data_IF_840765327759
#
_entry.id   IF_840765327759
#
_cell.length_a   1.000
_cell.length_b   1.000
_cell.length_c   1.000
_cell.angle_alpha   90.00
_cell.angle_beta   90.00
_cell.angle_gamma   90.00
#
_symmetry.space_group_name_H-M   'P 1'
#
loop_
_entity.id
_entity.type
_entity.pdbx_description
1 polymer ?
#
# COMPACT_ATOMS: atom_id res chain seq x y z
N UNK A 1 18.70 61.88 -2.04
CA UNK A 1 19.45 61.83 -1.23
C UNK A 1 19.92 60.46 -1.21
N UNK A 2 20.15 59.63 -2.56
CA UNK A 2 21.14 58.99 -3.21
C UNK A 2 21.52 57.64 -2.45
N UNK A 3 21.15 56.99 -3.49
CA UNK A 3 22.79 56.64 -4.08
C UNK A 3 23.03 55.33 -3.22
N UNK A 4 23.69 53.71 -4.13
CA UNK A 4 23.31 52.74 -5.11
C UNK A 4 23.69 51.57 -4.28
N UNK A 5 23.21 50.30 -5.16
CA UNK A 5 22.63 49.99 -6.05
C UNK A 5 23.52 49.35 -7.45
N UNK A 6 23.33 48.16 -7.84
CA UNK A 6 23.56 47.70 -8.94
C UNK A 6 25.18 47.22 -9.76
N UNK A 7 25.44 46.18 -9.96
CA UNK A 7 26.38 45.57 -10.97
C UNK A 7 27.61 45.50 -11.18
N UNK A 8 27.54 44.72 -12.23
CA UNK A 8 29.07 43.94 -13.08
C UNK A 8 30.17 43.34 -12.30
N UNK A 9 30.39 41.93 -12.81
CA UNK A 9 31.27 41.42 -14.03
C UNK A 9 32.35 42.26 -14.72
N UNK A 10 33.20 41.14 -14.67
CA UNK A 10 34.21 40.90 -15.41
C UNK A 10 35.48 39.65 -14.76
N UNK A 11 35.83 38.65 -15.01
CA UNK A 11 36.58 37.96 -16.28
C UNK A 11 37.95 37.74 -16.28
N UNK A 12 38.28 36.52 -16.53
CA UNK A 12 39.52 36.08 -16.88
C UNK A 12 41.19 35.89 -15.79
N UNK A 13 41.66 34.89 -16.17
CA UNK A 13 43.15 35.05 -15.44
C UNK A 13 43.58 34.00 -14.49
N UNK A 14 43.50 32.80 -14.66
CA UNK A 14 44.74 31.60 -15.58
C UNK A 14 45.70 31.86 -13.84
N UNK A 15 46.24 30.96 -13.61
CA UNK A 15 47.42 30.04 -13.31
C UNK A 15 47.42 29.06 -12.91
N UNK A 16 48.52 28.01 -13.67
CA UNK A 16 48.61 26.79 -13.23
C UNK A 16 49.89 26.30 -11.95
N UNK A 17 49.51 25.01 -11.40
CA UNK A 17 49.32 24.02 -11.93
C UNK A 17 49.62 23.01 -11.06
N UNK A 18 49.91 21.52 -11.24
CA UNK A 18 50.76 20.09 -10.06
C UNK A 18 49.82 20.44 -8.85
N UNK A 19 49.82 18.92 -8.54
CA UNK A 19 50.66 17.57 -9.03
C UNK A 19 49.43 16.40 -8.66
N UNK A 20 49.88 15.95 -9.88
CA UNK A 20 49.69 14.49 -9.81
C UNK A 20 50.03 13.28 -9.52
N UNK A 21 49.85 12.15 -8.93
CA UNK A 21 50.02 10.69 -8.64
C UNK A 21 49.30 9.52 -9.55
N UNK A 22 50.04 8.82 -9.99
CA UNK A 22 49.21 7.78 -11.79
C UNK A 22 49.30 6.82 -10.77
N UNK A 23 48.81 5.44 -11.08
CA UNK A 23 48.86 3.76 -11.53
C UNK A 23 47.88 3.63 -12.66
N UNK A 24 48.48 3.35 -13.59
CA UNK A 24 47.40 2.80 -15.20
C UNK A 24 47.57 1.42 -15.15
N UNK A 25 47.20 0.50 -15.37
CA UNK A 25 47.33 -0.54 -16.31
C UNK A 25 46.38 -0.84 -17.71
N UNK A 26 46.66 -0.58 -19.30
CA UNK A 26 45.61 -1.07 -19.94
C UNK A 26 45.89 -2.55 -20.79
N UNK A 27 44.62 -3.32 -20.93
CA UNK A 27 44.43 -3.43 -22.62
C UNK A 27 43.23 -3.64 -23.05
N UNK A 28 43.38 -3.46 -24.06
CA UNK A 28 42.06 -3.79 -25.16
C UNK A 28 42.42 -4.45 -26.49
N UNK A 29 41.79 -5.31 -26.93
CA UNK A 29 42.00 -5.33 -28.19
C UNK A 29 41.34 -5.84 -29.05
N UNK A 30 40.39 -5.83 -30.08
CA UNK A 30 39.51 -6.58 -31.21
C UNK A 30 39.38 -6.06 -32.35
N UNK A 31 39.29 -7.72 -33.05
CA UNK A 31 39.50 -7.90 -34.31
C UNK A 31 38.38 -9.03 -34.39
N UNK A 32 37.42 -9.21 -35.98
CA UNK A 32 36.54 -10.29 -36.40
C UNK A 32 37.06 -10.66 -37.52
N UNK A 33 36.43 -11.54 -37.96
CA UNK A 33 36.00 -12.48 -39.02
C UNK A 33 37.79 -13.13 -39.93
N UNK A 34 37.79 -13.91 -40.71
CA UNK A 34 36.73 -14.61 -41.71
C UNK A 34 36.94 -15.84 -42.26
N UNK A 35 36.77 -16.63 -43.05
CA UNK A 35 36.11 -18.03 -42.46
C UNK A 35 36.65 -19.23 -43.47
N UNK A 36 36.96 -20.68 -43.35
CA UNK A 36 36.38 -21.81 -44.02
C UNK A 36 36.21 -23.01 -43.00
N UNK A 37 34.91 -23.71 -43.97
CA UNK A 37 33.58 -24.75 -43.72
C UNK A 37 34.53 -25.41 -44.76
N UNK A 38 34.26 -26.76 -44.40
CA UNK A 38 32.80 -27.38 -43.84
C UNK A 38 33.24 -29.02 -43.06
N UNK A 39 32.69 -29.86 -42.90
CA UNK A 39 31.85 -30.12 -43.57
C UNK A 39 30.79 -31.43 -42.64
N UNK A 40 29.48 -32.12 -42.80
CA UNK A 40 28.31 -32.78 -41.67
C UNK A 40 29.16 -34.07 -41.60
N UNK A 41 28.83 -34.80 -40.37
CA UNK A 41 28.05 -35.96 -40.26
C UNK A 41 28.53 -36.50 -38.35
N UNK A 42 27.32 -36.80 -37.85
CA UNK A 42 27.06 -38.22 -36.62
C UNK A 42 27.12 -39.33 -37.65
N UNK A 43 27.10 -40.82 -36.95
CA UNK A 43 26.78 -40.80 -35.74
C UNK A 43 27.70 -42.00 -34.63
N UNK A 44 26.44 -41.91 -33.83
CA UNK A 44 27.02 -43.14 -33.07
C UNK A 44 28.02 -43.56 -31.69
N UNK A 45 27.35 -43.66 -30.69
CA UNK A 45 28.07 -44.83 -29.55
C UNK A 45 29.20 -45.10 -29.35
N UNK A 46 30.24 -44.85 -28.64
CA UNK A 46 30.76 -46.15 -27.50
C UNK A 46 30.66 -45.16 -26.32
N UNK A 47 30.63 -46.24 -24.67
CA UNK A 47 30.81 -45.90 -23.62
C UNK A 47 31.42 -46.65 -23.49
N UNK A 48 32.68 -46.31 -22.51
CA UNK A 48 33.82 -46.97 -21.42
C UNK A 48 32.99 -46.06 -20.22
N UNK A 49 32.89 -47.73 -19.38
CA UNK A 49 33.43 -47.70 -18.10
C UNK A 49 33.67 -46.34 -17.24
N UNK A 50 32.93 -46.45 -16.13
CA UNK A 50 33.11 -45.79 -14.55
C UNK A 50 34.76 -46.24 -14.22
N UNK A 51 35.73 -44.79 -15.04
CA UNK A 51 36.74 -44.55 -13.52
C UNK A 51 37.09 -43.26 -13.71
N UNK A 52 37.66 -42.16 -12.84
CA UNK A 52 38.48 -41.09 -12.23
C UNK A 52 37.27 -39.87 -12.77
N UNK A 53 35.87 -39.55 -12.19
CA UNK A 53 35.83 -38.12 -12.26
C UNK A 53 36.01 -37.25 -10.84
N UNK A 54 37.51 -36.28 -10.74
CA UNK A 54 37.41 -36.10 -9.28
C UNK A 54 36.47 -35.73 -8.81
N UNK A 55 36.41 -35.67 -7.34
CA UNK A 55 35.85 -35.40 -6.42
C UNK A 55 35.39 -34.08 -6.15
N UNK A 56 34.40 -33.26 -6.68
CA UNK A 56 34.70 -32.04 -6.39
C UNK A 56 34.51 -31.44 -4.67
N UNK A 57 35.66 -31.03 -4.48
CA UNK A 57 35.85 -30.71 -2.96
C UNK A 57 34.79 -29.96 -2.49
N UNK A 58 33.75 -30.74 -1.67
CA UNK A 58 33.01 -30.21 -0.86
C UNK A 58 33.66 -28.78 -0.32
N UNK A 59 32.39 -27.89 0.36
CA UNK A 59 33.04 -26.39 0.60
C UNK A 59 33.67 -26.59 2.15
N UNK A 60 34.39 -26.69 2.23
CA UNK A 60 35.30 -26.84 3.43
C UNK A 60 35.04 -26.03 4.57
N UNK A 61 33.88 -26.46 5.72
CA UNK A 61 33.52 -25.41 6.72
C UNK A 61 34.15 -24.85 6.99
N UNK A 62 34.38 -23.11 6.85
CA UNK A 62 35.66 -22.73 7.04
C UNK A 62 35.16 -22.52 8.87
N UNK A 63 36.56 -22.18 9.56
CA UNK A 63 36.25 -22.51 11.23
C UNK A 63 36.68 -20.95 11.18
N UNK A 64 35.13 -20.42 11.97
CA UNK A 64 35.36 -19.19 12.13
C UNK A 64 36.31 -18.92 13.32
N UNK A 65 36.77 -17.90 12.54
CA UNK A 65 38.18 -17.11 13.56
C UNK A 65 37.59 -16.76 15.04
N UNK A 66 38.30 -17.32 15.92
CA UNK A 66 37.98 -16.67 17.79
C UNK A 66 37.55 -15.64 17.37
N UNK A 67 36.38 -15.03 17.74
CA UNK A 67 35.82 -13.50 17.67
C UNK A 67 36.30 -12.97 19.59
N UNK A 68 37.38 -12.18 19.13
CA UNK A 68 37.56 -11.09 20.20
C UNK A 68 36.33 -11.07 21.23
N UNK A 69 37.11 -11.04 22.39
CA UNK A 69 36.45 -11.08 23.40
C UNK A 69 35.31 -9.92 24.01
N UNK A 70 36.29 -8.89 23.20
CA UNK A 70 35.88 -7.67 23.19
C UNK A 70 34.76 -7.22 22.39
N UNK A 71 34.66 -7.89 20.77
CA UNK A 71 33.12 -8.19 20.28
C UNK A 71 32.43 -8.86 20.18
N UNK A 72 32.32 -10.37 21.09
CA UNK A 72 32.04 -10.58 22.00
C UNK A 72 30.85 -9.92 22.76
N UNK A 73 31.54 -9.14 23.71
CA UNK A 73 31.02 -8.49 24.62
C UNK A 73 29.96 -7.11 24.01
N UNK A 74 30.75 -6.68 23.12
CA UNK A 74 30.05 -5.29 22.13
C UNK A 74 28.80 -5.76 21.37
N UNK A 75 28.61 -7.32 20.78
CA UNK A 75 27.53 -7.80 20.28
C UNK A 75 26.58 -8.03 21.20
N UNK A 76 27.13 -8.76 22.10
CA UNK A 76 26.10 -9.51 23.61
C UNK A 76 25.54 -8.16 24.01
N UNK A 77 26.24 -6.96 24.45
CA UNK A 77 25.49 -5.49 25.16
C UNK A 77 24.51 -5.19 23.83
N UNK A 78 24.99 -5.12 22.50
CA UNK A 78 24.18 -4.45 20.94
C UNK A 78 22.57 -5.82 21.13
N UNK A 79 22.73 -6.89 21.14
CA UNK A 79 21.54 -8.35 21.50
C UNK A 79 20.58 -7.82 22.57
N UNK A 80 21.46 -7.37 23.65
CA UNK A 80 20.30 -7.06 25.12
C UNK A 80 19.62 -6.05 24.84
N UNK A 81 20.32 -5.08 24.11
CA UNK A 81 19.58 -3.19 23.99
C UNK A 81 18.79 -3.36 22.95
N UNK A 82 18.86 -3.63 21.83
CA UNK A 82 17.95 -4.39 20.91
C UNK A 82 16.54 -4.58 21.26
N UNK A 83 16.63 -6.01 21.95
CA UNK A 83 15.70 -6.64 22.74
C UNK A 83 15.47 -5.82 23.82
N UNK A 84 15.94 -5.28 24.16
CA UNK A 84 15.16 -4.45 25.24
C UNK A 84 14.30 -3.27 25.00
N UNK A 85 15.16 -2.92 23.46
CA UNK A 85 13.91 -1.39 22.90
C UNK A 85 12.73 -2.69 22.09
N UNK A 86 12.72 -3.90 21.57
CA UNK A 86 11.75 -4.55 21.10
C UNK A 86 10.65 -4.63 21.81
N UNK A 87 11.00 -5.30 23.43
CA UNK A 87 10.34 -5.04 24.37
C UNK A 87 9.76 -3.86 25.04
N UNK A 88 9.91 -2.88 25.00
CA UNK A 88 9.65 -1.58 25.17
C UNK A 88 8.74 -1.04 24.05
N UNK A 89 8.96 -1.53 23.00
CA UNK A 89 8.27 -0.97 21.82
C UNK A 89 6.80 -1.64 21.66
N UNK A 90 6.77 -3.22 21.91
CA UNK A 90 6.18 -4.00 22.15
C UNK A 90 4.94 -3.84 23.57
N UNK A 91 5.47 -3.29 24.79
CA UNK A 91 4.79 -2.66 26.39
C UNK A 91 4.15 -1.22 25.54
N UNK A 92 4.55 -0.27 24.58
CA UNK A 92 4.17 1.00 24.08
C UNK A 92 5.16 2.23 25.29
N UNK A 93 5.76 1.62 25.91
CA UNK A 93 6.64 2.55 26.95
C UNK A 93 7.25 3.66 26.49
N UNK A 94 6.63 4.39 25.81
CA UNK A 94 7.67 5.57 25.37
C UNK A 94 8.84 6.34 26.29
N UNK A 95 8.87 6.51 27.64
CA UNK A 95 9.65 6.54 28.22
C UNK A 95 10.84 5.98 28.28
N UNK A 96 10.69 4.84 28.53
CA UNK A 96 11.62 3.70 28.38
C UNK A 96 12.37 3.96 26.93
N UNK A 97 11.67 3.95 25.84
CA UNK A 97 12.26 4.31 24.57
C UNK A 97 12.99 5.68 24.51
N UNK A 98 12.77 6.31 25.00
CA UNK A 98 13.04 7.64 24.92
C UNK A 98 14.54 7.94 25.75
N UNK A 99 14.44 7.18 26.91
CA UNK A 99 15.97 6.77 27.72
C UNK A 99 16.66 5.80 26.86
N UNK A 100 16.50 4.80 26.18
CA UNK A 100 17.18 4.36 25.48
C UNK A 100 17.91 4.76 24.01
N UNK A 101 17.38 5.65 23.54
CA UNK A 101 17.85 6.37 22.63
C UNK A 101 18.41 7.92 22.75
N UNK A 102 18.72 8.17 24.21
CA UNK A 102 19.02 9.25 25.03
C UNK A 102 20.69 8.74 25.67
N UNK A 103 20.34 7.63 26.61
CA UNK A 103 22.09 7.06 26.50
C UNK A 103 22.38 6.04 26.35
N UNK A 104 21.92 5.30 25.86
CA UNK A 104 22.51 3.55 25.24
C UNK A 104 23.68 4.06 24.31
N UNK A 105 25.02 3.49 25.00
CA UNK A 105 26.20 3.75 24.72
C UNK A 105 26.12 3.31 22.64
N UNK A 106 25.96 2.13 22.36
CA UNK A 106 25.67 1.84 21.00
C UNK A 106 24.32 2.73 20.06
N UNK A 107 25.05 3.11 19.05
CA UNK A 107 24.48 4.19 18.19
C UNK A 107 23.10 3.68 17.32
N UNK A 108 23.51 2.29 16.80
CA UNK A 108 22.27 1.27 16.50
C UNK A 108 21.45 1.15 17.10
N UNK A 109 21.69 0.96 18.71
CA UNK A 109 20.30 0.88 19.50
C UNK A 109 19.48 2.40 20.28
N UNK A 110 20.32 3.48 19.85
CA UNK A 110 19.53 4.08 19.86
C UNK A 110 18.78 4.93 18.55
N UNK A 111 19.19 4.44 17.19
CA UNK A 111 18.51 4.08 16.21
C UNK A 111 17.45 3.72 16.44
N UNK A 112 17.45 2.27 16.59
CA UNK A 112 16.74 1.52 16.87
C UNK A 112 15.71 2.10 18.07
N UNK A 113 15.42 2.55 18.91
CA UNK A 113 14.98 3.36 19.63
C UNK A 113 13.84 4.57 18.81
N UNK A 114 14.90 4.88 18.61
CA UNK A 114 14.53 6.35 17.35
C UNK A 114 12.98 5.97 16.42
N UNK A 115 13.37 4.60 15.42
CA UNK A 115 12.43 4.27 14.82
C UNK A 115 11.22 3.57 15.74
N UNK A 116 11.51 2.92 16.83
CA UNK A 116 10.49 2.38 17.68
C UNK A 116 9.45 3.69 18.27
N UNK A 117 9.98 4.76 18.70
CA UNK A 117 9.15 5.70 19.01
C UNK A 117 8.53 6.36 17.67
N UNK A 118 9.25 6.39 16.73
CA UNK A 118 8.43 6.64 15.42
C UNK A 118 7.12 5.76 15.19
N UNK A 119 7.86 4.40 15.67
CA UNK A 119 6.39 3.53 15.24
C UNK A 119 4.89 3.14 16.14
N UNK A 120 5.61 4.23 17.65
CA UNK A 120 4.52 4.09 18.54
C UNK A 120 3.39 5.22 17.93
N UNK A 121 3.93 6.03 17.02
CA UNK A 121 2.69 7.45 16.61
C UNK A 121 2.40 8.50 17.74
N UNK A 122 3.20 7.95 18.94
CA UNK A 122 2.78 8.89 19.87
C UNK A 122 2.97 10.66 19.21
N UNK A 123 2.58 11.64 19.14
CA UNK A 123 3.07 12.93 19.65
C UNK A 123 3.85 13.33 20.65
N UNK A 124 3.60 12.73 21.67
CA UNK A 124 4.75 13.28 22.89
C UNK A 124 5.95 12.14 23.00
N UNK A 125 6.14 11.59 21.83
CA UNK A 125 7.57 11.06 21.04
C UNK A 125 8.34 12.21 20.37
N UNK A 126 7.97 12.99 19.91
CA UNK A 126 8.26 14.23 19.49
C UNK A 126 9.50 14.83 19.66
N UNK A 127 9.62 15.19 20.87
CA UNK A 127 10.19 15.73 21.98
C UNK A 127 11.90 14.88 22.29
N UNK A 128 11.49 13.77 22.05
CA UNK A 128 12.87 12.67 22.17
C UNK A 128 13.82 12.59 20.94
N UNK A 129 12.83 12.55 19.41
CA UNK A 129 13.80 12.35 18.21
C UNK A 129 13.88 13.78 18.00
N UNK A 130 13.83 14.80 18.48
CA UNK A 130 14.18 16.25 18.21
C UNK A 130 15.74 16.04 18.97
N UNK A 131 15.77 15.50 20.43
CA UNK A 131 16.99 15.60 21.19
C UNK A 131 18.19 14.61 20.58
N UNK A 132 17.67 13.60 19.55
CA UNK A 132 18.58 12.70 19.26
C UNK A 132 19.32 13.44 17.67
N UNK A 133 18.07 14.19 17.25
CA UNK A 133 18.32 14.79 15.64
C UNK A 133 20.15 15.85 15.96
N UNK A 134 19.39 16.60 17.38
CA UNK A 134 20.50 17.95 17.71
C UNK A 134 21.46 16.85 18.59
N UNK A 135 21.59 15.85 18.94
CA UNK A 135 23.18 15.41 19.92
C UNK A 135 23.70 13.83 19.00
N UNK A 136 23.14 13.25 18.32
CA UNK A 136 23.57 12.34 17.77
C UNK A 136 24.37 12.43 16.06
N UNK A 137 25.08 11.00 15.79
CA UNK A 137 25.48 10.99 15.08
C UNK A 137 24.16 10.24 13.38
N UNK A 138 25.22 10.54 12.42
CA UNK A 138 24.21 10.53 10.58
C UNK A 138 23.23 9.18 11.04
N UNK A 139 23.58 8.50 11.80
CA UNK A 139 22.76 6.78 11.48
C UNK A 139 21.31 7.25 12.17
N UNK A 140 22.01 7.63 13.39
CA UNK A 140 20.50 7.99 14.66
C UNK A 140 19.57 9.04 13.80
N UNK A 141 20.37 10.13 13.32
CA UNK A 141 19.89 11.38 12.90
C UNK A 141 18.53 11.15 11.84
N UNK A 142 19.36 10.15 10.92
CA UNK A 142 18.03 9.85 9.87
C UNK A 142 17.24 8.79 10.33
N UNK A 143 17.65 7.97 11.48
CA UNK A 143 16.26 7.09 12.15
C UNK A 143 15.43 8.19 13.26
N UNK A 144 15.70 9.46 13.31
CA UNK A 144 14.54 10.14 13.88
C UNK A 144 13.96 10.74 13.30
N UNK A 145 14.57 11.11 11.92
CA UNK A 145 13.85 12.21 11.23
C UNK A 145 12.53 10.87 10.11
N UNK A 146 13.21 9.82 10.30
CA UNK A 146 11.86 8.56 9.39
C UNK A 146 11.00 8.45 10.94
N UNK A 147 11.66 8.37 12.21
CA UNK A 147 10.30 8.65 13.26
C UNK A 147 9.14 9.73 13.23
N UNK A 148 10.28 10.90 13.19
CA UNK A 148 9.05 12.61 12.82
C UNK A 148 8.33 12.31 12.21
N UNK A 149 8.86 11.63 10.72
CA UNK A 149 8.04 11.44 9.26
C UNK A 149 6.99 10.27 9.97
N UNK A 150 7.12 9.28 10.91
CA UNK A 150 6.18 8.60 10.94
C UNK A 150 5.24 9.46 12.24
N UNK A 151 5.40 10.05 13.11
CA UNK A 151 4.45 10.65 13.59
C UNK A 151 3.96 12.03 13.39
N UNK A 152 4.62 12.67 12.26
CA UNK A 152 3.68 13.67 11.55
C UNK A 152 3.54 14.84 12.90
N UNK A 153 4.22 15.37 13.66
CA UNK A 153 3.58 16.14 14.74
C UNK A 153 3.59 17.62 14.16
N UNK A 154 3.01 18.68 14.20
CA UNK A 154 3.08 19.86 13.86
C UNK A 154 4.16 20.85 14.52
N UNK A 155 4.73 20.11 15.83
CA UNK A 155 5.63 20.76 17.42
C UNK A 155 7.33 20.24 16.17
N UNK A 156 7.17 19.88 14.85
CA UNK A 156 8.52 18.82 14.20
C UNK A 156 8.62 19.90 12.92
N UNK A 157 7.62 21.08 13.04
CA UNK A 157 7.89 21.82 10.93
C UNK A 157 8.90 22.09 11.27
N UNK A 158 10.03 22.78 11.79
CA UNK A 158 11.43 23.69 11.72
C UNK A 158 12.39 22.22 11.80
N UNK A 159 12.22 21.06 12.31
CA UNK A 159 12.90 19.89 11.79
C UNK A 159 12.90 19.92 10.41
N UNK A 160 11.64 19.68 10.01
CA UNK A 160 11.30 19.53 8.25
C UNK A 160 12.04 20.77 7.53
N UNK A 161 11.68 21.48 7.87
CA UNK A 161 12.07 22.72 6.82
C UNK A 161 13.85 22.60 6.91
N UNK A 162 14.29 22.46 8.20
CA UNK A 162 15.93 22.44 8.13
C UNK A 162 16.18 20.56 7.46
N UNK A 163 15.65 20.23 7.44
CA UNK A 163 15.67 18.47 7.03
C UNK A 163 15.58 18.32 5.33
N UNK A 164 15.04 19.15 5.09
CA UNK A 164 14.70 19.47 3.66
C UNK A 164 15.40 19.79 2.63
N UNK A 165 16.67 20.67 3.75
CA UNK A 165 17.70 21.31 2.79
C UNK A 165 19.09 20.56 3.28
N UNK A 166 19.11 19.45 3.66
CA UNK A 166 20.18 18.73 4.08
C UNK A 166 20.61 17.74 3.12
N UNK A 167 21.91 17.65 2.94
CA UNK A 167 22.65 16.74 1.76
C UNK A 167 22.47 15.40 2.11
N UNK A 168 22.34 15.24 3.04
CA UNK A 168 21.34 13.27 3.28
C UNK A 168 20.12 13.34 2.61
N UNK A 169 19.93 12.68 1.20
CA UNK A 169 18.87 12.18 0.80
C UNK A 169 17.71 11.57 1.76
N UNK A 170 18.03 10.56 2.80
CA UNK A 170 17.00 9.86 3.65
C UNK A 170 16.76 10.91 4.44
N UNK A 171 17.38 12.04 5.31
CA UNK A 171 16.76 12.97 5.69
C UNK A 171 15.61 13.92 4.90
N UNK A 172 16.30 14.31 3.92
CA UNK A 172 15.10 15.03 2.73
C UNK A 172 14.24 14.22 2.76
N UNK A 173 14.31 12.81 2.39
CA UNK A 173 12.86 11.97 1.83
C UNK A 173 12.01 12.36 3.19
N UNK A 174 12.64 11.91 4.13
CA UNK A 174 11.93 12.00 5.25
C UNK A 174 11.07 13.34 5.72
N UNK A 175 11.69 14.37 5.83
CA UNK A 175 11.56 15.60 5.70
C UNK A 175 9.81 15.91 4.95
N UNK A 176 10.22 15.87 3.67
CA UNK A 176 8.87 15.95 2.38
C UNK A 176 7.76 15.04 3.46
N UNK A 177 8.05 13.55 3.79
CA UNK A 177 7.17 12.66 3.89
C UNK A 177 6.35 13.19 5.62
N UNK A 178 7.51 13.65 6.04
CA UNK A 178 6.49 14.30 7.24
C UNK A 178 6.07 15.38 7.32
N UNK A 179 6.02 16.47 6.47
CA UNK A 179 5.23 17.57 5.99
C UNK A 179 3.75 17.70 5.42
N UNK A 180 3.84 16.79 4.67
CA UNK A 180 2.47 16.35 4.20
C UNK A 180 1.57 15.65 5.70
N UNK A 181 1.97 15.26 6.61
CA UNK A 181 1.08 14.66 7.96
C UNK A 181 0.85 15.67 8.98
N UNK A 182 1.86 17.05 8.95
CA UNK A 182 1.49 18.50 9.37
C UNK A 182 0.46 19.06 9.38
N UNK A 183 -0.22 18.76 8.86
CA UNK A 183 -1.30 19.80 7.98
C UNK A 183 -1.13 20.96 8.42
N UNK A 184 0.13 21.62 8.04
CA UNK A 184 0.40 23.25 8.10
C UNK A 184 0.58 23.63 6.50
N UNK A 185 -0.30 24.77 6.40
CA UNK A 185 -0.39 25.06 4.99
C UNK A 185 0.76 25.68 4.28
N UNK A 186 2.02 26.34 5.61
CA UNK A 186 3.40 26.65 4.67
C UNK A 186 4.45 25.35 4.05
N UNK A 187 3.80 24.34 5.37
CA UNK A 187 4.70 22.55 4.86
C UNK A 187 3.73 22.46 3.50
N UNK A 188 2.21 22.59 3.14
CA UNK A 188 1.85 22.19 1.90
C UNK A 188 2.73 23.35 0.82
N UNK A 189 2.75 24.17 1.09
CA UNK A 189 3.47 24.93 -0.19
C UNK A 189 4.91 24.29 -0.10
N UNK A 190 5.47 24.03 0.24
CA UNK A 190 6.68 23.26 0.04
C UNK A 190 6.70 21.70 -0.47
N UNK A 191 5.74 21.54 -0.21
CA UNK A 191 5.13 20.38 -1.26
C UNK A 191 4.89 20.23 -2.56
N UNK A 192 4.28 21.66 -2.59
CA UNK A 192 3.93 21.73 -4.13
C UNK A 192 4.79 22.63 -4.99
N UNK A 193 5.57 23.60 -4.48
CA UNK A 193 6.54 24.64 -5.33
C UNK A 193 8.01 23.68 -4.98
N UNK A 194 8.29 22.53 -4.16
CA UNK A 194 9.67 22.40 -4.18
C UNK A 194 9.63 20.73 -3.76
N UNK A 195 8.13 20.18 -3.80
CA UNK A 195 8.33 18.32 -3.70
C UNK A 195 8.38 17.69 -4.93
N UNK A 196 6.59 18.54 -5.56
CA UNK A 196 6.11 17.96 -6.92
C UNK A 196 7.08 17.98 -8.11
N UNK A 197 7.85 19.23 -8.15
CA UNK A 197 9.13 19.78 -8.80
C UNK A 197 10.50 19.06 -8.67
N UNK A 198 10.77 18.23 -7.97
CA UNK A 198 11.86 17.72 -7.33
C UNK A 198 12.81 16.80 -8.64
N UNK A 199 14.00 16.75 -8.98
CA UNK A 199 14.45 15.54 -9.54
C UNK A 199 14.72 14.21 -8.57
N UNK A 200 14.39 14.10 -7.30
CA UNK A 200 14.50 13.03 -6.63
C UNK A 200 13.02 12.16 -6.26
N UNK A 201 12.98 11.25 -7.37
CA UNK A 201 11.43 10.84 -7.05
C UNK A 201 10.98 10.31 -6.31
N UNK A 202 11.85 10.15 -5.28
CA UNK A 202 11.35 9.49 -3.66
C UNK A 202 10.99 11.01 -3.07
N UNK A 203 11.09 11.79 -3.46
CA UNK A 203 10.32 13.58 -3.13
C UNK A 203 9.19 13.62 -3.40
N UNK A 204 9.60 13.85 -4.82
CA UNK A 204 7.94 14.02 -5.70
C UNK A 204 6.79 12.89 -5.13
N UNK A 205 7.25 11.74 -5.01
CA UNK A 205 6.32 10.70 -4.50
C UNK A 205 5.54 11.10 -2.96
N UNK A 206 6.53 11.05 -2.33
CA UNK A 206 6.08 11.84 -0.99
C UNK A 206 5.36 12.53 -0.60
N UNK A 207 5.52 13.79 -1.71
CA UNK A 207 5.17 15.08 -2.10
C UNK A 207 3.72 14.87 -2.35
N UNK A 208 3.44 13.79 -3.42
CA UNK A 208 1.70 13.57 -3.82
C UNK A 208 0.89 12.65 -2.80
N UNK A 209 1.78 11.96 -2.11
CA UNK A 209 1.72 11.21 -0.82
C UNK A 209 0.69 12.25 0.60
N UNK A 210 2.11 13.12 0.72
CA UNK A 210 1.61 14.39 1.41
C UNK A 210 0.88 14.91 1.31
N UNK A 211 0.31 15.71 0.29
CA UNK A 211 -1.04 16.58 -0.28
C UNK A 211 -1.98 15.59 -0.18
N UNK A 212 -2.32 14.47 -0.02
CA UNK A 212 -3.42 13.83 0.36
C UNK A 212 -3.96 13.97 1.16
N UNK A 213 -3.28 14.15 2.08
CA UNK A 213 -3.54 14.27 3.71
C UNK A 213 -4.28 15.79 4.46
N UNK A 214 -3.90 16.59 3.18
CA UNK A 214 -4.49 18.17 2.94
C UNK A 214 -6.10 18.22 2.79
N UNK A 215 -6.36 17.15 1.86
CA UNK A 215 -8.16 17.29 1.80
C UNK A 215 -8.31 18.36 0.86
N UNK A 216 -7.35 19.15 -0.06
CA UNK A 216 -7.23 20.28 -0.63
C UNK A 216 -8.37 20.33 -2.44
N UNK A 217 -9.10 20.54 -2.31
CA UNK A 217 -9.75 19.88 -3.54
C UNK A 217 -9.37 20.17 -4.77
N UNK A 218 -8.22 21.33 -4.91
CA UNK A 218 -7.52 21.51 -5.90
C UNK A 218 -6.43 20.71 -6.37
N UNK A 219 -5.52 19.57 -5.10
CA UNK A 219 -5.06 19.08 -5.46
C UNK A 219 -5.36 17.65 -5.95
N UNK A 220 -6.40 17.41 -6.40
CA UNK A 220 -7.72 16.53 -7.14
C UNK A 220 -6.58 16.10 -8.72
N UNK A 221 -6.85 17.27 -8.82
CA UNK A 221 -5.63 17.86 -10.57
C UNK A 221 -4.50 16.99 -10.39
N UNK A 222 -3.72 17.56 -9.86
CA UNK A 222 -2.54 17.22 -9.47
C UNK A 222 -2.10 14.79 -9.28
N UNK A 223 -3.52 15.18 -8.88
CA UNK A 223 -3.14 13.40 -8.49
C UNK A 223 -3.63 13.00 -9.77
N UNK A 224 -4.97 13.35 -10.92
CA UNK A 224 -5.32 12.66 -11.62
C UNK A 224 -3.98 12.93 -12.70
N UNK A 225 -3.16 13.79 -12.80
CA UNK A 225 -1.98 14.21 -13.54
C UNK A 225 -1.30 13.12 -13.74
N UNK A 226 -0.51 12.54 -11.86
CA UNK A 226 0.41 11.47 -12.10
C UNK A 226 -0.46 10.44 -12.14
N UNK A 227 -1.62 9.79 -11.97
CA UNK A 227 -2.29 8.84 -11.87
C UNK A 227 -2.25 8.52 -13.48
N UNK A 228 -1.95 9.18 -14.60
CA UNK A 228 -1.81 9.45 -16.04
C UNK A 228 -0.29 9.58 -16.08
N UNK A 229 0.99 9.49 -15.40
CA UNK A 229 2.05 9.33 -15.70
C UNK A 229 2.54 8.30 -16.41
N UNK A 230 3.49 8.46 -17.29
CA UNK A 230 4.52 7.31 -17.78
C UNK A 230 4.86 6.11 -16.77
N UNK A 231 5.21 6.74 -15.35
CA UNK A 231 6.23 6.05 -14.54
C UNK A 231 5.27 5.55 -13.34
N UNK A 232 4.98 4.16 -13.18
CA UNK A 232 3.98 3.28 -12.27
C UNK A 232 4.06 3.96 -11.12
N UNK A 233 5.25 3.80 -10.49
CA UNK A 233 5.81 4.46 -8.96
C UNK A 233 4.60 5.77 -8.35
N UNK A 234 4.71 6.49 -9.35
CA UNK A 234 3.44 8.42 -9.69
C UNK A 234 2.05 7.95 -9.80
N UNK A 235 1.77 6.67 -10.82
CA UNK A 235 0.44 5.89 -10.78
C UNK A 235 -0.11 5.74 -8.98
N UNK A 236 1.27 4.75 -8.58
CA UNK A 236 0.84 3.78 -7.20
C UNK A 236 0.62 5.48 -6.74
N UNK A 237 1.46 6.28 -6.29
CA UNK A 237 1.37 6.99 -5.59
C UNK A 237 0.19 8.24 -5.82
N UNK A 238 -0.28 8.23 -6.38
CA UNK A 238 -1.46 8.93 -6.46
C UNK A 238 -2.89 8.56 -6.75
N UNK A 239 -3.15 6.90 -6.70
CA UNK A 239 -4.19 6.08 -6.21
C UNK A 239 -3.68 6.16 -4.60
N UNK A 240 -2.97 6.03 -4.10
CA UNK A 240 -3.09 6.22 -2.91
C UNK A 240 -2.95 7.28 -1.86
N UNK A 241 -2.80 8.39 -2.84
CA UNK A 241 -3.00 10.21 -2.53
C UNK A 241 -4.44 10.53 -2.78
N UNK A 242 -5.30 9.72 -3.61
CA UNK A 242 -6.89 9.93 -3.85
C UNK A 242 -7.47 9.02 -2.32
N UNK A 243 -6.91 8.08 -2.36
CA UNK A 243 -7.02 7.01 -1.13
C UNK A 243 -7.35 8.09 0.36
N UNK A 244 -5.93 8.75 0.54
CA UNK A 244 -5.93 9.47 1.44
C UNK A 244 -6.59 10.42 1.95
N UNK A 245 -6.80 11.62 0.57
CA UNK A 245 -8.28 12.72 -0.19
C UNK A 245 -9.58 12.31 0.66
N UNK A 246 -9.68 11.16 0.73
CA UNK A 246 -11.08 10.25 1.05
C UNK A 246 -12.00 10.91 0.85
N UNK A 247 -12.38 12.28 -0.02
CA UNK A 247 -13.50 12.58 -0.33
C UNK A 247 -14.97 11.84 -1.69
N UNK A 248 -16.15 12.06 -1.67
CA UNK A 248 -15.96 11.38 -2.72
C UNK A 248 -15.94 11.42 -4.22
N UNK A 249 -15.30 12.53 -4.64
CA UNK A 249 -14.98 12.58 -5.70
C UNK A 249 -13.47 12.04 -6.52
N UNK A 250 -12.51 11.84 -5.11
CA UNK A 250 -11.35 10.45 -5.12
C UNK A 250 -11.93 9.37 -5.59
N UNK A 251 -12.81 8.75 -3.99
CA UNK A 251 -13.31 7.16 -4.45
C UNK A 251 -14.40 7.09 -5.65
N UNK A 252 -14.83 8.48 -6.64
CA UNK A 252 -15.44 7.76 -7.97
C UNK A 252 -13.93 7.85 -9.03
N UNK A 253 -13.12 9.00 -9.12
CA UNK A 253 -12.20 8.49 -9.24
C UNK A 253 -11.10 7.55 -9.77
N UNK A 254 -11.30 7.01 -8.40
CA UNK A 254 -10.33 5.71 -7.94
C UNK A 254 -11.40 4.44 -8.89
N UNK A 255 -12.75 4.45 -8.49
CA UNK A 255 -13.64 3.72 -9.35
C UNK A 255 -13.36 3.85 -10.85
N UNK A 256 -13.35 5.21 -11.35
CA UNK A 256 -13.20 4.75 -12.54
C UNK A 256 -11.81 4.68 -13.44
N UNK A 257 -10.86 4.64 -12.59
CA UNK A 257 -9.86 4.39 -13.01
C UNK A 257 -9.31 2.38 -13.18
N UNK A 258 -10.72 2.03 -11.95
CA UNK A 258 -10.31 0.74 -12.24
C UNK A 258 -9.95 0.11 -13.30
N UNK A 259 -11.07 0.49 -14.35
CA UNK A 259 -11.19 0.03 -16.09
C UNK A 259 -10.20 0.46 -16.85
N UNK A 260 -9.66 1.41 -16.69
CA UNK A 260 -8.75 2.37 -17.41
C UNK A 260 -7.10 1.45 -16.82
N UNK A 261 -7.37 1.60 -15.74
CA UNK A 261 -5.88 1.11 -15.65
C UNK A 261 -5.79 0.02 -14.86
N UNK A 262 -5.88 -1.56 -15.97
CA UNK A 262 -5.47 -2.68 -15.45
C UNK A 262 -4.25 -2.90 -14.19
N UNK A 263 -2.81 -2.42 -14.51
CA UNK A 263 -2.35 -2.29 -13.53
C UNK A 263 -2.21 -1.81 -12.20
N UNK A 264 -3.30 -1.07 -12.11
CA UNK A 264 -3.42 -0.41 -10.59
C UNK A 264 -4.56 -1.17 -10.11
N UNK A 265 -5.00 -2.31 -10.61
CA UNK A 265 -6.65 -2.76 -10.10
C UNK A 265 -6.70 -2.83 -8.74
N UNK A 266 -5.60 -4.13 -8.25
CA UNK A 266 -4.74 -4.70 -6.70
C UNK A 266 -5.05 -3.27 -6.21
N UNK A 267 -4.08 -2.46 -6.70
CA UNK A 267 -4.03 -1.00 -5.40
C UNK A 267 -5.00 -0.59 -5.58
N UNK A 268 -5.92 -0.22 -6.33
CA UNK A 268 -7.07 0.46 -6.44
C UNK A 268 -8.20 -0.37 -4.94
N UNK A 269 -8.26 -1.12 -5.68
CA UNK A 269 -9.22 -2.36 -4.30
C UNK A 269 -8.69 -2.04 -3.09
N UNK A 270 -6.88 -2.02 -2.74
CA UNK A 270 -7.00 -2.10 -1.40
C UNK A 270 -6.80 -0.67 -0.93
N UNK A 271 -6.67 0.18 -1.83
CA UNK A 271 -6.84 1.92 -0.99
C UNK A 271 -8.27 2.36 -0.54
N UNK A 272 -9.13 1.01 -1.75
CA UNK A 272 -10.94 1.66 -1.27
C UNK A 272 -11.10 0.86 0.02
N UNK A 273 -10.63 0.00 0.03
CA UNK A 273 -10.40 -1.10 1.71
C UNK A 273 -9.66 -0.51 2.51
N UNK A 274 -8.81 0.30 2.85
CA UNK A 274 -7.91 1.45 3.67
C UNK A 274 -9.13 1.57 4.18
N UNK A 275 -10.03 2.92 2.99
CA UNK A 275 -10.27 4.25 3.72
C UNK A 275 -11.72 3.89 4.86
N UNK A 276 -12.42 2.60 4.57
CA UNK A 276 -13.35 2.33 5.64
C UNK A 276 -14.17 2.98 5.48
N UNK A 277 -14.19 4.07 4.60
CA UNK A 277 -15.68 4.75 4.79
C UNK A 277 -17.09 4.75 3.89
N UNK A 278 -18.03 5.40 3.53
CA UNK A 278 -19.35 5.15 3.14
C UNK A 278 -19.11 5.03 1.79
N UNK A 279 -18.81 6.08 0.70
CA UNK A 279 -18.01 6.41 -0.62
C UNK A 279 -17.19 5.24 -1.10
N UNK A 280 -15.73 4.71 -0.35
CA UNK A 280 -15.07 3.35 -0.90
C UNK A 280 -16.21 2.45 -0.77
N UNK A 281 -16.96 1.73 0.06
CA UNK A 281 -17.74 0.98 0.04
C UNK A 281 -18.66 0.37 -0.77
N UNK A 282 -19.38 1.66 -1.15
CA UNK A 282 -20.30 1.93 -1.86
C UNK A 282 -19.56 1.77 -3.67
N UNK A 283 -17.95 2.31 -3.71
CA UNK A 283 -17.41 2.62 -5.16
C UNK A 283 -17.27 1.04 -4.96
N UNK A 284 -17.00 -0.03 -3.90
CA UNK A 284 -16.73 -1.37 -4.37
C UNK A 284 -17.67 -2.29 -4.64
N UNK A 285 -18.76 -1.51 -4.09
CA UNK A 285 -20.06 -2.54 -4.44
C UNK A 285 -20.69 -1.80 -5.82
N UNK A 286 -20.23 -0.56 -6.60
CA UNK A 286 -20.64 -0.52 -8.09
C UNK A 286 -20.10 -1.18 -8.77
N UNK A 287 -18.53 -1.49 -8.77
CA UNK A 287 -17.58 -2.31 -9.34
C UNK A 287 -17.88 -3.60 -9.35
N UNK A 288 -18.20 -3.99 -8.40
CA UNK A 288 -19.40 -5.72 -7.94
C UNK A 288 -20.44 -5.28 -9.28
N UNK A 289 -21.31 -4.78 -9.53
CA UNK A 289 -22.26 -4.55 -9.60
C UNK A 289 -22.60 -4.02 -11.23
N UNK A 290 -21.36 -3.48 -11.57
CA UNK A 290 -20.78 -3.70 -13.07
C UNK A 290 -19.77 -4.54 -13.87
N UNK A 291 -19.18 -5.25 -12.88
CA UNK A 291 -18.36 -6.59 -13.26
C UNK A 291 -18.87 -8.05 -12.71
N UNK A 292 -20.71 -8.37 -12.84
CA UNK A 292 -21.26 -9.30 -12.21
C UNK A 292 -20.71 -10.91 -12.78
N UNK A 293 -19.66 -10.81 -14.03
CA UNK A 293 -20.07 -11.63 -15.04
C UNK A 293 -18.75 -12.34 -14.80
N UNK A 294 -17.58 -11.67 -14.45
CA UNK A 294 -16.43 -11.79 -13.92
C UNK A 294 -15.91 -12.19 -12.13
N UNK A 295 -16.36 -14.03 -12.29
CA UNK A 295 -16.02 -14.50 -10.79
C UNK A 295 -14.70 -14.50 -9.97
N UNK A 296 -14.05 -13.98 -10.68
CA UNK A 296 -12.18 -13.25 -10.17
C UNK A 296 -12.55 -12.18 -9.47
N UNK A 297 -13.07 -10.80 -9.89
CA UNK A 297 -13.34 -9.62 -9.50
C UNK A 297 -14.78 -9.69 -8.57
N UNK A 298 -15.13 -10.86 -8.61
CA UNK A 298 -16.97 -10.63 -8.00
C UNK A 298 -16.03 -11.41 -6.38
N UNK A 299 -15.59 -12.71 -6.64
CA UNK A 299 -14.17 -13.32 -5.37
C UNK A 299 -13.88 -12.04 -4.69
N UNK A 300 -12.58 -11.64 -5.36
CA UNK A 300 -12.03 -10.39 -5.58
C UNK A 300 -12.24 -9.10 -3.83
N UNK A 301 -13.84 -8.84 -4.86
CA UNK A 301 -14.29 -7.81 -4.20
C UNK A 301 -15.30 -8.20 -2.82
N UNK A 302 -15.78 -9.46 -3.16
CA UNK A 302 -16.32 -10.19 -1.88
C UNK A 302 -15.57 -10.45 -0.39
N UNK A 303 -14.40 -10.76 -0.84
CA UNK A 303 -13.56 -11.09 0.35
C UNK A 303 -12.94 -9.81 0.87
N UNK A 304 -12.87 -8.10 -0.11
CA UNK A 304 -12.99 -6.84 0.74
C UNK A 304 -13.51 -6.24 1.57
N UNK A 305 -14.98 -6.29 0.96
CA UNK A 305 -16.18 -6.34 1.68
C UNK A 305 -16.71 -7.25 2.89
N UNK A 306 -15.67 -8.83 3.17
CA UNK A 306 -16.13 -9.06 3.93
C UNK A 306 -15.18 -8.50 5.33
N UNK A 307 -13.58 -8.44 5.02
CA UNK A 307 -12.27 -7.43 5.66
C UNK A 307 -13.43 -6.21 6.33
N UNK A 308 -13.90 -5.63 5.57
CA UNK A 308 -14.89 -4.58 6.02
C UNK A 308 -16.06 -4.37 6.91
N UNK A 309 -16.34 -5.89 7.04
CA UNK A 309 -17.60 -5.69 7.69
C UNK A 309 -18.70 -5.61 6.97
N UNK A 310 -18.76 -5.14 5.99
CA UNK A 310 -20.00 -4.69 5.14
C UNK A 310 -21.19 -5.85 5.11
N UNK A 311 -21.58 -6.29 5.70
CA UNK A 311 -22.61 -7.12 6.12
C UNK A 311 -23.88 -6.48 5.77
N UNK A 312 -24.66 -7.65 4.92
CA UNK A 312 -26.59 -6.87 5.26
C UNK A 312 -27.12 -6.71 3.65
N UNK A 313 -28.05 -6.09 4.26
CA UNK A 313 -28.47 -5.68 2.13
C UNK A 313 -28.22 -4.51 1.89
N UNK A 314 -28.17 -4.34 0.59
CA UNK A 314 -27.37 -3.04 -0.32
C UNK A 314 -28.09 -3.03 -1.17
N UNK A 315 -28.62 -1.81 -1.90
CA UNK A 315 -29.56 -1.99 -3.00
C UNK A 315 -28.60 -1.07 -4.12
N UNK A 316 -28.94 -1.41 -5.41
CA UNK A 316 -28.41 -0.13 -6.32
C UNK A 316 -29.69 0.09 -7.22
N UNK A 317 -29.54 1.32 -7.30
CA UNK A 317 -30.62 2.03 -8.40
C UNK A 317 -30.83 1.68 -9.33
N UNK A 318 -31.74 1.40 -10.24
CA UNK A 318 -31.71 0.65 -11.61
C UNK A 318 -32.69 1.67 -12.73
N UNK A 319 -33.53 2.72 -12.13
CA UNK A 319 -34.32 3.89 -12.76
C UNK A 319 -33.60 4.52 -12.73
N UNK A 320 -33.73 5.87 -14.29
CA UNK A 320 -33.60 7.43 -13.58
C UNK A 320 -34.71 8.16 -12.98
N UNK A 321 -33.74 8.62 -12.25
CA UNK A 321 -34.71 9.71 -11.18
C UNK A 321 -35.87 9.04 -10.59
N UNK A 322 -35.32 8.28 -9.23
CA UNK A 322 -35.51 6.96 -8.54
C UNK A 322 -36.21 8.30 -7.02
N UNK A 323 -37.22 8.53 -6.89
CA UNK A 323 -37.22 9.42 -5.17
C UNK A 323 -37.06 9.00 -4.24
N UNK A 324 -36.13 9.43 -3.83
CA UNK A 324 -35.85 9.30 -2.24
C UNK A 324 -36.95 10.46 -1.57
N UNK A 325 -37.81 9.72 -0.45
CA UNK A 325 -38.43 10.23 0.15
C UNK A 325 -38.18 10.31 1.89
N UNK A 326 -38.66 11.46 2.27
CA UNK A 326 -39.01 11.43 3.99
C UNK A 326 -39.62 10.13 4.64
N UNK A 327 -40.57 9.65 3.96
CA UNK A 327 -41.65 9.09 4.70
C UNK A 327 -42.05 7.65 3.61
N UNK A 328 -42.47 6.66 3.91
CA UNK A 328 -42.80 5.57 3.30
C UNK A 328 -44.14 5.53 2.55
N UNK A 329 -44.51 6.83 1.77
CA UNK A 329 -46.10 6.76 1.01
C UNK A 329 -46.22 7.60 -0.40
N UNK A 330 -46.74 7.86 -0.87
CA UNK A 330 -46.77 8.27 -2.28
C UNK A 330 -47.54 9.97 -1.39
N UNK A 331 -46.36 10.86 -2.29
CA UNK A 331 -46.51 12.34 -2.31
C UNK A 331 -45.62 12.69 -0.85
N UNK A 332 -45.14 11.79 -0.66
CA UNK A 332 -44.25 12.53 0.64
C UNK A 332 -43.14 13.37 0.37
N UNK A 333 -42.95 14.05 1.34
CA UNK A 333 -41.60 15.16 0.55
C UNK A 333 -40.54 14.61 0.70
N UNK A 334 -39.89 14.90 -0.88
CA UNK A 334 -39.09 14.14 -1.65
C UNK A 334 -37.41 14.72 -0.80
N UNK A 335 -36.68 13.59 -0.62
CA UNK A 335 -35.41 14.27 -0.43
C UNK A 335 -34.41 14.60 -1.12
N UNK A 336 -34.44 13.92 -2.93
CA UNK A 336 -33.94 13.97 -3.57
C UNK A 336 -34.26 13.09 -4.78
N UNK A 337 -33.74 13.44 -5.98
CA UNK A 337 -33.86 11.86 -7.06
C UNK A 337 -32.07 11.18 -6.57
N UNK A 338 -32.74 10.05 -6.89
CA UNK A 338 -31.58 8.59 -7.15
C UNK A 338 -31.28 8.74 -8.33
N UNK A 339 -30.15 8.71 -8.83
CA UNK A 339 -29.53 8.42 -9.87
C UNK A 339 -29.62 7.30 -10.31
N UNK A 340 -29.58 6.49 -11.40
CA UNK A 340 -29.26 4.74 -11.88
C UNK A 340 -27.45 4.80 -11.40
N UNK A 341 -27.60 3.29 -10.89
CA UNK A 341 -26.36 3.02 -10.60
C UNK A 341 -25.72 3.60 -9.18
N UNK A 342 -26.56 4.10 -8.56
CA UNK A 342 -26.34 4.89 -6.91
C UNK A 342 -26.60 3.30 -6.16
N UNK A 343 -25.74 3.27 -5.05
CA UNK A 343 -26.08 2.53 -4.19
C UNK A 343 -26.43 3.07 -2.45
N UNK A 344 -26.43 2.14 -2.14
CA UNK A 344 -27.31 2.38 -0.67
C UNK A 344 -27.29 1.35 0.28
N UNK A 345 -27.16 1.31 1.40
CA UNK A 345 -27.15 0.08 2.37
C UNK A 345 -28.77 0.28 2.93
N UNK A 346 -29.58 -0.86 2.95
CA UNK A 346 -31.17 -0.80 3.43
C UNK A 346 -30.68 -1.43 4.82
N UNK A 347 -31.40 0.03 5.11
CA UNK A 347 -31.79 -0.08 6.87
C UNK A 347 -33.27 -1.28 7.27
N UNK A 348 -34.36 -1.17 6.72
CA UNK A 348 -35.42 -1.76 6.95
C UNK A 348 -36.45 -1.41 5.79
N UNK A 349 -37.38 -2.58 5.88
CA UNK A 349 -38.72 -2.61 4.87
C UNK A 349 -39.85 -2.32 5.58
N UNK A 350 -40.61 -1.62 4.82
CA UNK A 350 -42.47 -1.25 5.54
C UNK A 350 -42.46 -2.25 5.47
N UNK A 351 -43.64 -2.37 6.82
CA UNK A 351 -44.52 -3.33 6.78
C UNK A 351 -45.53 -3.89 6.25
N UNK A 352 -45.95 -2.59 5.08
CA UNK A 352 -46.97 -3.05 4.36
C UNK A 352 -46.40 -2.73 2.73
N UNK A 353 -47.39 -3.56 1.99
CA UNK A 353 -46.85 -3.17 0.28
C UNK A 353 -47.92 -2.33 -0.12
N UNK A 354 -47.45 -1.56 -1.15
CA UNK A 354 -48.20 -0.29 -1.51
C UNK A 354 -48.07 -0.43 -3.08
N UNK A 355 -49.45 -0.08 -3.52
CA UNK A 355 -49.54 0.01 -5.02
C UNK A 355 -49.62 1.33 -5.67
N UNK A 356 -48.72 1.30 -6.79
CA UNK A 356 -48.34 2.94 -6.73
C UNK A 356 -48.65 2.67 -8.74
N UNK A 357 -49.55 3.71 -9.07
CA UNK A 357 -49.61 3.63 -10.71
C UNK A 357 -47.78 4.13 -11.21
N UNK A 358 -47.59 3.65 -11.91
CA UNK A 358 -46.34 3.56 -12.58
C UNK A 358 -45.91 3.56 -14.00
N UNK A 359 -45.80 4.60 -14.80
CA UNK A 359 -46.15 4.34 -16.10
C UNK A 359 -47.27 3.76 -16.85
N UNK A 360 -48.45 3.65 -15.88
CA UNK A 360 -49.44 3.16 -16.37
C UNK A 360 -50.26 2.09 -15.50
N UNK A 361 -48.68 1.25 -15.64
CA UNK A 361 -49.30 -0.19 -14.89
C UNK A 361 -49.34 0.06 -12.86
N UNK A 362 -50.03 -0.57 -13.05
CA UNK A 362 -50.47 -0.80 -11.51
C UNK A 362 -49.35 -1.60 -10.66
N UNK A 363 -48.17 -1.09 -10.04
CA UNK A 363 -47.49 -1.86 -9.30
C UNK A 363 -47.14 -2.24 -7.58
N UNK A 364 -47.49 -3.25 -7.46
CA UNK A 364 -47.40 -3.76 -6.09
C UNK A 364 -46.01 -3.81 -5.55
N UNK A 365 -45.57 -3.21 -4.19
CA UNK A 365 -44.12 -3.49 -4.26
C UNK A 365 -43.72 -2.67 -2.50
N UNK A 366 -42.60 -2.73 -1.89
CA UNK A 366 -42.91 -1.61 -0.83
C UNK A 366 -41.78 -0.84 -0.66
N UNK A 367 -41.59 -0.10 0.31
CA UNK A 367 -41.06 0.73 0.72
C UNK A 367 -39.84 0.50 1.70
N UNK A 368 -38.75 0.75 1.06
CA UNK A 368 -37.32 0.04 1.64
C UNK A 368 -36.67 1.59 2.17
N UNK A 369 -36.20 1.56 3.55
CA UNK A 369 -35.79 2.41 4.06
C UNK A 369 -33.99 2.35 3.99
N UNK A 370 -33.44 3.03 3.46
CA UNK A 370 -31.90 3.21 2.58
C UNK A 370 -31.31 4.38 3.38
N UNK A 371 -29.96 3.97 3.45
CA UNK A 371 -28.89 4.59 3.17
C UNK A 371 -27.74 4.72 2.43
N UNK A 372 -28.38 6.29 1.96
CA UNK A 372 -27.24 6.66 0.36
C UNK A 372 -26.17 7.62 0.78
N UNK A 373 -25.04 7.54 0.29
CA UNK A 373 -24.06 8.91 0.34
C UNK A 373 -25.57 10.79 -0.12
N UNK A 374 -24.77 11.36 0.78
CA UNK A 374 -25.01 12.79 0.40
C UNK A 374 -24.26 13.24 -1.18
N UNK A 375 -25.25 13.75 -1.75
CA UNK A 375 -24.62 14.92 -3.18
C UNK A 375 -24.45 15.93 -2.43
N UNK A 376 -24.83 16.85 -1.70
CA UNK A 376 -24.28 18.07 -1.24
C UNK A 376 -22.62 18.25 -0.67
N UNK A 377 -22.22 19.07 -1.05
CA UNK A 377 -20.61 19.43 -0.51
C UNK A 377 -20.75 19.77 1.40
N UNK A 378 -21.65 20.33 1.30
CA UNK A 378 -21.70 21.00 2.81
C UNK A 378 -22.51 20.17 3.96
N UNK A 379 -22.75 18.70 3.44
CA UNK A 379 -23.60 17.71 4.59
C UNK A 379 -22.38 17.25 5.27
N UNK A 380 -22.95 17.44 6.80
CA UNK A 380 -22.27 17.37 8.20
C UNK A 380 -22.17 15.89 8.30
N UNK A 381 -23.03 15.21 7.15
CA UNK A 381 -23.04 13.66 7.50
C UNK A 381 -22.49 13.20 6.13
N UNK A 382 -21.44 12.00 5.75
CA UNK A 382 -21.83 11.04 4.01
C UNK A 382 -22.61 10.63 3.69
N UNK A 383 -23.57 10.39 4.66
CA UNK A 383 -24.27 9.49 4.45
C UNK A 383 -26.34 10.35 4.79
N UNK A 384 -27.03 9.93 3.59
CA UNK A 384 -28.33 10.39 4.33
C UNK A 384 -29.47 9.23 4.21
N UNK A 385 -30.53 9.38 4.80
CA UNK A 385 -31.48 8.17 4.97
C UNK A 385 -32.37 8.44 4.64
N UNK A 386 -33.69 7.92 3.70
CA UNK A 386 -34.73 8.41 3.26
C UNK A 386 -35.72 6.58 3.10
N UNK A 387 -36.82 6.97 2.50
CA UNK A 387 -37.38 5.41 1.67
C UNK A 387 -37.90 5.91 0.26
N UNK A 388 -37.23 4.80 -0.54
CA UNK A 388 -37.55 4.36 -1.70
C UNK A 388 -38.10 3.37 -2.18
N UNK A 389 -39.39 3.46 -2.99
CA UNK A 389 -40.19 2.49 -3.09
C UNK A 389 -39.03 0.91 -3.96
N UNK A 390 -39.57 0.12 -3.94
CA UNK A 390 -38.64 -1.50 -4.36
C UNK A 390 -38.92 -1.45 -5.89
N UNK A 391 -39.66 -1.07 -6.53
CA UNK A 391 -39.27 -1.30 -8.08
C UNK A 391 -38.32 -0.66 -9.08
N UNK A 392 -37.97 0.83 -8.63
CA UNK A 392 -36.55 1.24 -8.59
C UNK A 392 -35.28 0.41 -8.51
N UNK A 393 -35.38 -0.29 -7.52
CA UNK A 393 -34.25 -0.61 -6.74
C UNK A 393 -34.03 -2.07 -7.16
N UNK A 394 -32.83 -2.93 -7.51
CA UNK A 394 -32.31 -4.26 -7.11
C UNK A 394 -31.76 -4.09 -6.22
N UNK A 395 -31.90 -5.50 -4.84
CA UNK A 395 -31.22 -5.62 -3.32
C UNK A 395 -30.35 -6.96 -3.61
N UNK A 396 -29.56 -6.45 -3.09
CA UNK A 396 -28.03 -7.68 -2.96
C UNK A 396 -27.69 -8.06 -1.63
N UNK A 397 -27.80 -9.29 -1.08
CA UNK A 397 -27.35 -9.57 -0.15
C UNK A 397 -25.70 -9.80 0.52
N UNK A 398 -25.18 -9.14 1.26
CA UNK A 398 -24.11 -9.65 1.58
C UNK A 398 -23.71 -10.91 2.52
N UNK A 399 -24.07 -11.68 2.20
CA UNK A 399 -23.36 -12.58 3.64
C UNK A 399 -22.09 -13.16 4.08
N UNK A 400 -21.36 -13.54 5.24
CA UNK A 400 -19.86 -13.77 4.93
C UNK A 400 -20.16 -14.90 4.02
N UNK A 401 -18.67 -15.22 3.64
CA UNK A 401 -18.44 -16.61 3.13
C UNK A 401 -18.77 -17.36 3.97
N UNK A 402 -19.40 -18.79 3.67
CA UNK A 402 -19.65 -20.05 4.27
C UNK A 402 -18.24 -20.30 4.66
N UNK A 403 -17.75 -20.35 6.11
CA UNK A 403 -16.67 -21.34 6.58
C UNK A 403 -15.84 -22.21 5.90
N UNK A 404 -15.39 -22.61 5.09
CA UNK A 404 -15.03 -24.00 4.46
C UNK A 404 -14.94 -25.05 5.83
N UNK A 405 -15.39 -25.86 5.69
CA UNK A 405 -15.65 -27.05 7.34
C UNK A 405 -14.10 -27.28 6.95
N UNK A 406 -13.60 -26.93 8.43
CA UNK A 406 -12.17 -27.42 8.38
C UNK A 406 -12.23 -28.80 7.89
N UNK A 407 -12.20 -29.46 7.24
CA UNK A 407 -11.83 -31.11 6.91
C UNK A 407 -10.43 -31.30 7.60
N UNK A 408 -11.05 -32.16 8.78
CA UNK A 408 -9.98 -32.61 10.21
C UNK A 408 -8.80 -32.86 9.26
N UNK A 409 -7.75 -32.16 9.69
CA UNK A 409 -6.42 -33.02 8.87
C UNK A 409 -6.59 -34.78 9.44
N UNK A 410 -6.59 -35.37 8.60
CA UNK A 410 -6.35 -36.82 9.40
C UNK A 410 -5.10 -36.48 10.36
N UNK A 411 -5.45 -37.65 11.17
CA UNK A 411 -4.56 -37.85 12.40
C UNK A 411 -3.43 -38.91 11.84
N UNK A 412 -2.40 -38.34 11.74
CA UNK A 412 -0.86 -39.37 11.28
C UNK A 412 -0.86 -40.44 12.24
N UNK A 413 -1.88 -40.59 13.30
CA UNK A 413 -1.66 -41.62 14.29
C UNK A 413 -2.62 -42.63 14.14
N UNK A 414 -3.94 -42.91 13.00
CA UNK A 414 -4.81 -43.69 12.87
C UNK A 414 -4.50 -44.08 11.45
N UNK A 415 -4.63 -45.59 11.19
CA UNK A 415 -4.32 -46.38 10.03
C UNK A 415 -2.68 -46.78 9.53
N UNK A 416 -2.10 -47.71 10.81
CA UNK A 416 -1.27 -48.64 10.24
C UNK A 416 -2.16 -49.91 11.55
N UNK A 417 -3.17 -50.56 10.62
CA UNK A 417 -3.26 -52.04 10.88
C UNK A 417 -2.65 -52.82 10.07
N UNK A 418 -2.23 -54.07 10.63
CA UNK A 418 -1.02 -54.89 9.28
C UNK A 418 -2.48 -56.28 8.41
N UNK A 419 -2.30 -55.44 7.86
CA UNK A 419 -2.99 -57.02 6.76
C UNK A 419 -2.63 -57.65 6.90
N UNK A 420 -2.87 -58.98 7.01
CA UNK A 420 -1.99 -60.50 6.87
C UNK A 420 -1.94 -60.76 5.75
N UNK A 421 -0.99 -61.10 5.60
CA UNK A 421 -0.50 -61.67 3.97
C UNK A 421 -1.30 -63.30 4.04
N UNK A 422 -1.59 -63.54 2.74
CA UNK A 422 -1.69 -64.76 2.58
C UNK A 422 -1.26 -65.07 0.84
N UNK A 423 -0.74 -66.33 0.60
CA UNK A 423 -0.15 -66.40 -0.99
C UNK A 423 -0.55 -66.68 -1.65
N UNK A 424 0.97 -65.99 -3.02
CA UNK A 424 0.18 -66.22 -4.06
C UNK A 424 0.14 -67.71 -4.47
N UNK A 425 -0.21 -68.76 -5.30
CA UNK A 425 -0.64 -69.75 -6.58
C UNK A 425 -0.81 -69.91 -7.85
N UNK A 426 0.43 -70.34 -8.46
CA UNK A 426 0.42 -69.88 -9.88
C UNK A 426 -0.23 -70.88 -10.70
N UNK A 427 -0.41 -70.86 -11.92
CA UNK A 427 -0.94 -72.25 -12.78
C UNK A 427 -2.35 -72.13 -13.15
N UNK A 428 -3.04 -72.51 -14.35
CA UNK A 428 -2.51 -72.34 -15.35
C UNK A 428 -3.21 -72.36 -16.18
N UNK A 429 -3.25 -71.84 -17.80
CA UNK A 429 -3.32 -72.04 -18.86
C UNK A 429 -5.02 -72.05 -19.42
N UNK A 430 -4.97 -72.23 -20.45
CA UNK A 430 -6.53 -72.87 -21.47
C UNK A 430 -7.81 -71.93 -21.82
N UNK A 431 -7.97 -71.10 -22.16
CA UNK A 431 -8.49 -71.59 -23.53
C UNK A 431 -9.81 -70.57 -24.02
N UNK A 432 -10.27 -69.84 -24.79
CA UNK A 432 -11.54 -70.07 -26.01
C UNK A 432 -12.95 -69.14 -25.41
N UNK A 433 -13.16 -68.59 -26.32
CA UNK A 433 -14.50 -68.30 -27.12
C UNK A 433 -15.64 -67.95 -26.00
N UNK A 434 -16.03 -66.68 -26.45
CA UNK A 434 -17.02 -66.00 -26.50
C UNK A 434 -17.47 -64.24 -26.46
#
# INVERSE_FOLDING_TARGET
MHLQLILRLMFSGLFTAWFLMSVSFSLRAQTAADPNSPEVSSPESETPSDQDLPEKPEPKKSKKAPVDKETKKYNDLFKKGLLAVFEAEARRDLPKLGRFGATHPIPRVRAAAALGIGRLESKSGAKYLHKMIDRDGEQVRQAAYRGLAQIGSPSSLEYFYAGAKSSDREIRVSSFRGMGKTLDPGAREVLLKKGITSDDKEIVKASILGLGYYQVPEDIRTFIDYLNSPDEEFQKAAVEALGRHKTRTSMKILEDSFDQKQNLRVQILDTLTEQKNSFAVFALLRILDAHSDSEAIVSEISARLYKLKAYGKFMTVISGQAPLMKEPYVGAPKIRDLESGEVGKVLSKSPVAYIINIDGERIEDFYYKVLVNTKYKDAFTETVQGWIFGKFIRIRTITAPKAEKKTKRPSILDDVEPTKSQPQADASDEDTNL
#
